data_IF_707425537433
#
_entry.id   IF_707425537433
#
_cell.length_a   1.000
_cell.length_b   1.000
_cell.length_c   1.000
_cell.angle_alpha   90.00
_cell.angle_beta   90.00
_cell.angle_gamma   90.00
#
_symmetry.space_group_name_H-M   'P 1'
#
loop_
_entity.id
_entity.type
_entity.pdbx_description
1 polymer ?
#
# COMPACT_ATOMS: atom_id res chain seq x y z
N UNK A 1 12.37 5.61 12.71
CA UNK A 1 12.76 4.39 13.50
C UNK A 1 13.43 3.50 12.11
N UNK A 2 14.67 3.91 11.65
CA UNK A 2 15.14 3.13 10.44
C UNK A 2 15.09 1.57 10.44
N UNK A 3 14.53 0.60 9.84
CA UNK A 3 14.99 -0.32 9.76
C UNK A 3 15.69 -0.71 8.72
N UNK A 4 16.92 -1.45 9.24
CA UNK A 4 17.83 -1.51 8.43
C UNK A 4 17.60 -3.18 7.73
N UNK A 5 17.77 -3.25 6.78
CA UNK A 5 17.63 -4.80 6.31
C UNK A 5 19.45 -5.33 6.32
N UNK A 6 19.10 -7.04 6.46
CA UNK A 6 20.30 -8.01 7.46
C UNK A 6 21.14 -7.33 6.31
N UNK A 7 22.52 -7.63 7.12
CA UNK A 7 23.79 -7.64 6.89
C UNK A 7 24.16 -9.44 7.41
N UNK A 8 24.27 -10.27 6.74
CA UNK A 8 24.70 -11.69 7.06
C UNK A 8 26.28 -11.13 7.44
N UNK A 9 27.26 -11.65 8.61
CA UNK A 9 28.28 -11.38 8.75
C UNK A 9 28.98 -13.10 8.29
N UNK A 10 29.45 -13.23 7.28
CA UNK A 10 30.75 -14.45 7.57
C UNK A 10 31.90 -14.13 8.16
N UNK A 11 32.43 -14.71 9.09
CA UNK A 11 33.47 -14.82 10.06
C UNK A 11 34.41 -16.02 9.14
N UNK A 12 35.69 -15.38 8.65
CA UNK A 12 36.91 -16.01 8.85
C UNK A 12 37.07 -17.48 8.94
N UNK A 13 37.65 -17.92 8.08
CA UNK A 13 38.74 -19.19 8.16
C UNK A 13 40.36 -18.85 7.16
N UNK A 14 41.43 -18.52 8.07
CA UNK A 14 42.47 -18.67 7.42
C UNK A 14 43.03 -19.82 7.28
N UNK A 15 43.63 -20.08 6.37
CA UNK A 15 44.60 -21.62 6.25
C UNK A 15 45.71 -20.90 5.11
N UNK A 16 46.50 -20.88 5.54
CA UNK A 16 47.77 -20.53 4.61
C UNK A 16 47.98 -21.63 3.98
N UNK A 17 48.61 -21.51 2.72
CA UNK A 17 49.63 -22.05 1.66
C UNK A 17 50.51 -21.80 1.04
N UNK A 18 51.96 -20.89 1.24
CA UNK A 18 52.44 -20.86 -0.19
C UNK A 18 52.68 -21.34 -0.95
N UNK A 19 52.66 -21.25 -1.78
CA UNK A 19 53.64 -21.79 -3.23
C UNK A 19 53.85 -20.94 -4.57
N UNK A 20 55.25 -20.61 -4.28
CA UNK A 20 56.19 -19.77 -5.54
C UNK A 20 56.01 -20.46 -6.37
N UNK A 21 55.91 -19.88 -7.87
CA UNK A 21 56.21 -19.92 -9.16
C UNK A 21 56.17 -19.22 -10.20
N UNK A 22 57.56 -18.66 -10.72
CA UNK A 22 57.99 -18.17 -12.21
C UNK A 22 57.01 -17.24 -12.63
N UNK A 23 57.67 -16.18 -12.65
CA UNK A 23 57.43 -14.58 -13.48
C UNK A 23 57.62 -15.25 -15.18
N UNK A 24 56.23 -15.03 -15.84
CA UNK A 24 56.82 -15.27 -17.57
C UNK A 24 56.22 -14.19 -17.47
N UNK A 25 57.28 -13.19 -18.51
CA UNK A 25 56.81 -11.80 -18.64
C UNK A 25 56.22 -11.98 -20.03
N UNK A 26 55.39 -11.58 -20.09
CA UNK A 26 55.02 -11.36 -22.04
C UNK A 26 54.50 -9.75 -21.85
N UNK A 27 55.18 -8.95 -22.23
CA UNK A 27 55.11 -7.80 -22.67
C UNK A 27 54.01 -8.01 -23.72
N UNK A 28 52.35 -7.70 -23.74
CA UNK A 28 51.41 -7.92 -24.68
C UNK A 28 51.23 -5.66 -24.03
N UNK A 29 51.60 -5.05 -25.04
CA UNK A 29 51.27 -3.77 -24.90
C UNK A 29 49.76 -3.63 -25.86
N UNK A 30 49.12 -4.18 -25.15
CA UNK A 30 47.88 -4.32 -25.36
C UNK A 30 46.92 -2.70 -24.84
N UNK A 31 46.70 -1.61 -25.52
CA UNK A 31 45.98 -0.84 -24.75
C UNK A 31 44.99 -1.22 -23.80
N UNK A 32 45.31 -0.79 -22.59
CA UNK A 32 44.19 -1.15 -21.85
C UNK A 32 43.40 0.12 -22.14
N UNK A 33 42.29 0.47 -22.64
CA UNK A 33 40.65 1.05 -22.75
C UNK A 33 40.48 0.12 -21.74
N UNK A 34 39.90 1.97 -21.23
CA UNK A 34 39.67 2.40 -19.99
C UNK A 34 38.11 1.89 -19.90
N UNK A 35 37.57 0.72 -19.33
CA UNK A 35 36.27 0.52 -19.39
C UNK A 35 35.12 1.59 -18.76
N UNK A 36 35.46 2.92 -19.25
CA UNK A 36 34.37 3.61 -19.24
C UNK A 36 33.27 2.99 -19.91
N UNK A 37 32.22 2.41 -18.69
CA UNK A 37 31.04 1.08 -19.28
C UNK A 37 30.07 2.47 -19.32
N UNK A 38 30.29 3.64 -19.94
CA UNK A 38 29.02 4.02 -20.33
C UNK A 38 28.30 2.51 -21.27
N UNK A 39 27.54 1.98 -20.14
CA UNK A 39 26.67 0.64 -20.42
C UNK A 39 25.59 1.51 -21.51
N UNK A 40 25.22 0.71 -22.72
CA UNK A 40 24.04 1.55 -23.19
C UNK A 40 22.46 1.51 -22.06
N UNK A 41 22.30 2.71 -22.51
CA UNK A 41 21.11 2.70 -21.88
C UNK A 41 19.94 1.86 -22.10
N UNK A 42 19.19 1.53 -20.81
CA UNK A 42 18.02 0.48 -21.05
C UNK A 42 16.77 1.00 -21.65
N UNK A 43 15.83 0.41 -21.32
CA UNK A 43 14.51 1.16 -21.39
C UNK A 43 13.09 0.63 -20.95
N UNK A 44 12.60 1.39 -19.70
CA UNK A 44 11.37 1.02 -19.64
C UNK A 44 9.70 1.37 -19.95
N UNK A 45 9.05 0.16 -20.43
CA UNK A 45 7.76 -0.02 -20.90
C UNK A 45 7.06 -0.10 -20.16
N UNK A 46 5.88 1.05 -19.34
CA UNK A 46 5.05 1.16 -18.54
C UNK A 46 3.50 0.74 -19.10
N UNK A 47 2.72 -0.22 -18.54
CA UNK A 47 1.48 -0.46 -18.90
C UNK A 47 0.55 -1.03 -18.17
N UNK A 48 -1.20 -0.75 -18.01
CA UNK A 48 -1.55 -1.45 -17.24
C UNK A 48 -1.99 -2.88 -17.64
N UNK A 49 -1.94 -3.71 -16.85
CA UNK A 49 -2.31 -4.82 -17.08
C UNK A 49 -4.14 -4.50 -17.78
N UNK A 50 -4.73 -5.57 -18.92
CA UNK A 50 -5.86 -5.64 -19.50
C UNK A 50 -6.56 -6.26 -18.91
N UNK A 51 -6.42 -7.55 -18.42
CA UNK A 51 -7.35 -8.31 -17.25
C UNK A 51 -7.23 -7.55 -16.12
N UNK A 52 -8.01 -6.66 -15.93
CA UNK A 52 -8.60 -5.77 -15.51
C UNK A 52 -10.01 -6.77 -14.46
N UNK A 53 -9.73 -7.84 -14.56
CA UNK A 53 -10.70 -8.95 -13.67
C UNK A 53 -10.88 -8.11 -12.34
N UNK A 54 -10.96 -7.11 -12.35
CA UNK A 54 -11.85 -6.54 -10.83
C UNK A 54 -13.27 -6.82 -10.71
N UNK A 55 -13.33 -7.68 -9.68
CA UNK A 55 -14.28 -8.86 -9.23
C UNK A 55 -15.36 -7.86 -9.29
N UNK A 56 -16.25 -7.94 -10.47
CA UNK A 56 -17.50 -7.31 -10.29
C UNK A 56 -18.81 -7.54 -9.35
N UNK A 57 -18.50 -6.87 -7.92
CA UNK A 57 -19.12 -7.28 -6.71
C UNK A 57 -18.89 -5.90 -6.11
N UNK A 58 -18.38 -4.76 -6.00
CA UNK A 58 -18.29 -3.75 -5.80
C UNK A 58 -19.19 -2.83 -6.98
N UNK A 59 -19.39 -2.08 -6.57
CA UNK A 59 -20.10 -0.49 -6.64
C UNK A 59 -19.31 0.53 -7.10
N UNK A 60 -17.95 -0.01 -7.23
CA UNK A 60 -16.74 1.16 -7.47
C UNK A 60 -16.45 1.05 -9.32
N UNK A 61 -17.06 2.23 -9.55
CA UNK A 61 -16.19 2.24 -10.76
C UNK A 61 -14.81 2.57 -10.91
N UNK A 62 -14.09 1.86 -11.93
CA UNK A 62 -12.71 1.71 -11.67
C UNK A 62 -12.58 2.93 -12.33
N UNK A 63 -11.32 3.63 -11.74
CA UNK A 63 -11.10 5.00 -12.40
C UNK A 63 -10.06 4.74 -13.43
N UNK A 64 -10.02 6.60 -14.24
CA UNK A 64 -9.50 6.04 -15.81
C UNK A 64 -7.74 5.86 -15.20
N UNK A 65 -7.26 5.26 -15.80
CA UNK A 65 -5.93 4.25 -15.59
C UNK A 65 -4.97 5.82 -16.57
N UNK A 66 -5.44 6.55 -16.93
CA UNK A 66 -4.90 7.77 -17.69
C UNK A 66 -4.46 8.75 -16.31
N UNK A 67 -5.04 8.75 -15.67
CA UNK A 67 -5.46 10.07 -14.73
C UNK A 67 -4.30 9.65 -13.65
N UNK A 68 -3.92 8.41 -13.24
CA UNK A 68 -2.57 8.18 -12.48
C UNK A 68 -1.44 8.67 -12.69
N UNK A 69 -1.02 8.80 -10.78
CA UNK A 69 0.08 9.80 -10.74
C UNK A 69 1.21 8.33 -10.76
N UNK A 70 2.20 8.12 -11.56
CA UNK A 70 3.06 7.56 -12.11
C UNK A 70 4.58 7.65 -11.60
N UNK A 71 5.41 7.11 -10.11
CA UNK A 71 6.43 7.96 -10.26
C UNK A 71 7.64 6.58 -10.10
N UNK A 72 8.73 6.76 -10.93
CA UNK A 72 10.15 6.25 -10.95
C UNK A 72 10.97 6.67 -10.39
N UNK A 73 11.36 5.76 -9.85
CA UNK A 73 12.89 6.33 -8.51
C UNK A 73 13.83 5.53 -8.93
N UNK A 74 14.88 5.75 -9.22
CA UNK A 74 16.11 4.90 -9.32
C UNK A 74 16.41 4.41 -7.59
N UNK A 75 17.30 2.81 -7.35
CA UNK A 75 17.77 2.59 -6.33
C UNK A 75 18.88 3.21 -5.53
N UNK A 76 19.14 4.37 -6.05
CA UNK A 76 19.68 5.62 -5.66
C UNK A 76 19.28 6.96 -5.09
N UNK A 77 17.42 7.03 -5.33
CA UNK A 77 17.00 7.88 -5.14
C UNK A 77 16.34 8.76 -6.09
N UNK A 78 17.24 8.68 -6.94
CA UNK A 78 17.09 10.00 -8.43
C UNK A 78 15.44 9.70 -8.89
N UNK A 79 14.69 10.72 -9.35
CA UNK A 79 13.59 10.50 -9.32
C UNK A 79 14.11 10.64 -10.97
N UNK A 80 13.58 9.36 -12.16
CA UNK A 80 13.48 9.70 -13.54
C UNK A 80 12.32 10.30 -14.53
N UNK A 81 10.87 9.75 -13.20
CA UNK A 81 9.78 10.34 -13.46
C UNK A 81 8.71 10.86 -12.53
N UNK A 82 7.87 11.59 -12.85
CA UNK A 82 7.10 12.14 -11.42
C UNK A 82 5.97 12.89 -12.66
N UNK A 83 4.99 12.40 -12.13
CA UNK A 83 3.92 13.09 -13.09
C UNK A 83 2.86 11.96 -13.50
N UNK A 84 1.52 12.48 -14.24
CA UNK A 84 0.36 11.60 -14.74
C UNK A 84 0.76 11.12 -15.61
N UNK A 85 0.35 9.69 -15.43
CA UNK A 85 0.99 8.46 -16.47
C UNK A 85 0.41 8.64 -18.22
N UNK A 86 -0.69 9.74 -18.02
CA UNK A 86 -0.94 9.64 -19.86
C UNK A 86 -0.37 10.64 -20.16
N UNK A 87 0.72 11.50 -19.79
CA UNK A 87 2.07 12.50 -20.08
C UNK A 87 3.32 11.62 -20.06
N UNK A 88 3.26 10.37 -19.86
CA UNK A 88 4.30 9.67 -19.39
C UNK A 88 5.21 9.48 -20.98
N UNK A 89 6.32 9.40 -21.45
CA UNK A 89 6.83 8.62 -22.76
C UNK A 89 6.37 7.48 -22.73
N UNK A 90 6.56 6.70 -23.82
CA UNK A 90 6.43 5.55 -24.37
C UNK A 90 7.50 4.54 -23.95
N UNK A 91 8.62 5.38 -24.18
CA UNK A 91 9.58 4.64 -23.56
C UNK A 91 10.59 5.28 -22.46
N UNK A 92 10.82 5.00 -21.26
CA UNK A 92 11.55 6.07 -20.27
C UNK A 92 12.78 5.37 -20.34
N UNK A 93 13.79 6.29 -20.84
CA UNK A 93 15.91 5.48 -21.22
C UNK A 93 15.62 5.68 -19.99
N UNK A 94 16.32 4.47 -19.61
CA UNK A 94 17.51 4.80 -18.15
C UNK A 94 18.29 4.02 -18.26
N UNK A 95 19.37 4.39 -17.10
CA UNK A 95 21.00 3.61 -16.92
C UNK A 95 20.89 2.56 -16.21
N UNK A 96 21.15 1.73 -17.19
CA UNK A 96 21.29 0.34 -15.87
C UNK A 96 21.24 -0.08 -14.46
N UNK A 97 20.13 -0.84 -14.21
CA UNK A 97 19.99 -0.64 -12.54
C UNK A 97 18.55 -0.82 -12.11
N UNK A 98 18.31 -0.56 -10.73
CA UNK A 98 17.17 -0.68 -10.14
C UNK A 98 16.46 0.39 -9.99
N UNK A 99 14.82 0.27 -10.42
CA UNK A 99 13.99 0.96 -10.13
C UNK A 99 12.77 0.83 -9.75
N UNK A 100 12.21 1.54 -8.87
CA UNK A 100 10.66 1.68 -7.97
C UNK A 100 10.06 2.03 -8.85
N UNK A 101 9.24 1.37 -9.45
CA UNK A 101 8.12 2.08 -10.58
C UNK A 101 6.54 1.95 -9.79
N UNK A 102 6.08 3.12 -9.30
CA UNK A 102 5.09 2.98 -8.30
C UNK A 102 3.67 3.93 -9.32
N UNK A 103 2.54 4.15 -9.31
CA UNK A 103 1.63 4.49 -9.53
C UNK A 103 0.41 4.20 -8.50
N UNK A 104 -0.36 5.48 -8.43
CA UNK A 104 -1.69 5.48 -7.12
C UNK A 104 -2.72 6.22 -8.23
N UNK A 105 -3.97 6.35 -7.85
CA UNK A 105 -5.24 6.84 -8.73
C UNK A 105 -5.13 8.54 -8.22
N UNK A 106 -4.81 8.51 -6.78
CA UNK A 106 -5.03 9.74 -5.85
C UNK A 106 -4.41 9.96 -4.79
N UNK A 107 -3.87 10.99 -4.71
CA UNK A 107 -2.79 11.29 -3.31
C UNK A 107 -3.94 11.43 -1.80
N UNK A 108 -3.73 9.64 -1.41
CA UNK A 108 -4.45 9.73 -0.35
C UNK A 108 -3.68 10.60 1.32
N UNK A 109 -3.88 11.64 1.65
CA UNK A 109 -3.41 12.22 3.27
C UNK A 109 -3.91 11.49 4.18
N UNK A 110 -5.35 11.49 4.42
CA UNK A 110 -6.02 11.78 5.60
C UNK A 110 -7.33 11.09 4.90
N UNK A 111 -8.04 9.97 6.52
CA UNK A 111 -9.12 9.46 5.90
C UNK A 111 -10.37 10.42 5.39
N UNK A 112 -10.84 9.36 4.50
CA UNK A 112 -11.98 10.33 3.86
C UNK A 112 -13.11 9.37 3.47
N UNK A 113 -14.37 9.93 3.24
CA UNK A 113 -15.22 8.88 2.63
C UNK A 113 -15.12 8.43 0.94
N UNK A 114 -15.74 7.82 0.51
CA UNK A 114 -15.89 7.77 -0.56
C UNK A 114 -14.35 7.89 -1.50
N UNK A 115 -13.41 7.52 -0.65
CA UNK A 115 -12.02 7.73 -1.46
C UNK A 115 -11.26 6.38 -1.31
N UNK A 116 -12.01 5.19 -2.15
CA UNK A 116 -11.02 4.29 -2.36
C UNK A 116 -9.45 4.51 -3.38
N UNK A 117 -8.31 4.55 -3.18
CA UNK A 117 -7.03 3.89 -3.80
C UNK A 117 -6.79 3.01 -3.94
N UNK A 118 -6.45 3.31 -5.94
CA UNK A 118 -5.69 2.27 -6.22
C UNK A 118 -4.62 2.53 -6.49
N UNK A 119 -3.65 1.36 -7.00
CA UNK A 119 -2.18 1.54 -7.10
C UNK A 119 -1.65 0.00 -7.51
N UNK A 120 -0.24 0.36 -7.37
CA UNK A 120 0.83 -0.89 -7.68
C UNK A 120 2.31 -0.55 -7.37
N UNK A 121 3.04 -1.33 -7.01
CA UNK A 121 4.12 -0.61 -6.73
C UNK A 121 5.28 -1.59 -7.23
N UNK A 122 6.61 -1.76 -8.12
CA UNK A 122 7.07 -2.75 -8.90
C UNK A 122 8.54 -2.23 -8.30
N UNK A 123 9.65 -3.25 -7.75
CA UNK A 123 10.84 -2.91 -8.44
C UNK A 123 11.24 -3.91 -9.03
N UNK A 124 12.12 -3.03 -10.58
CA UNK A 124 12.44 -4.03 -11.82
C UNK A 124 13.80 -3.78 -11.81
N UNK A 125 14.44 -4.28 -12.73
CA UNK A 125 15.84 -4.32 -12.77
C UNK A 125 16.12 -4.04 -14.61
N UNK A 126 16.70 -2.98 -14.77
CA UNK A 126 16.98 -2.89 -16.33
C UNK A 126 18.77 -3.16 -16.63
N UNK A 127 18.51 -3.90 -17.58
CA UNK A 127 20.14 -4.77 -17.76
C UNK A 127 20.60 -2.96 -18.72
N UNK A 128 21.86 -3.53 -19.05
CA UNK A 128 22.20 -2.49 -20.44
C UNK A 128 21.61 -2.99 -21.34
N UNK A 129 21.15 -2.07 -22.24
CA UNK A 129 20.43 -2.09 -23.90
C UNK A 129 19.84 -2.63 -23.86
N UNK A 130 18.72 -3.35 -22.71
CA UNK A 130 17.55 -3.97 -23.01
C UNK A 130 16.27 -3.19 -22.50
N UNK A 131 15.02 -4.05 -22.96
CA UNK A 131 13.77 -3.56 -23.04
C UNK A 131 13.35 -4.34 -22.27
N UNK A 132 12.57 -3.61 -20.80
CA UNK A 132 12.01 -4.02 -19.62
C UNK A 132 10.47 -3.81 -19.71
N UNK A 133 9.60 -4.07 -19.98
CA UNK A 133 8.23 -4.04 -20.08
C UNK A 133 7.42 -4.44 -18.80
N UNK A 134 7.44 -3.42 -18.00
CA UNK A 134 6.45 -3.27 -16.35
C UNK A 134 5.07 -3.46 -16.92
N UNK A 135 3.80 -4.30 -16.18
CA UNK A 135 2.72 -4.42 -16.13
C UNK A 135 2.53 -4.47 -15.13
N UNK A 136 1.72 -3.45 -14.82
CA UNK A 136 0.98 -2.87 -13.16
C UNK A 136 -0.29 -2.81 -13.50
N UNK A 137 -1.09 -3.82 -11.88
CA UNK A 137 -1.84 -4.42 -11.48
C UNK A 137 -2.62 -3.15 -10.48
N UNK A 138 -3.50 -2.48 -10.96
CA UNK A 138 -3.30 -1.75 -9.94
C UNK A 138 -5.15 -1.67 -9.62
N UNK A 139 -5.26 -2.42 -7.53
CA UNK A 139 -5.68 -3.07 -7.29
C UNK A 139 -6.18 -1.80 -5.87
N UNK A 140 -7.28 -1.84 -5.14
CA UNK A 140 -6.97 -0.99 -4.18
C UNK A 140 -6.42 -1.37 -3.33
N UNK A 141 -5.17 0.02 -2.81
CA UNK A 141 -4.29 -0.18 -1.46
C UNK A 141 -4.72 0.33 -0.45
N UNK A 142 -5.63 1.09 -0.05
CA UNK A 142 -6.57 1.35 1.14
C UNK A 142 -7.33 0.33 1.44
N UNK A 143 -7.76 0.50 2.87
CA UNK A 143 -8.78 -0.25 3.25
C UNK A 143 -10.06 0.81 4.10
N UNK A 144 -11.08 0.45 4.07
CA UNK A 144 -12.58 0.79 4.43
C UNK A 144 -13.26 0.57 5.69
N UNK A 145 -14.12 0.78 6.16
CA UNK A 145 -14.63 0.80 6.85
C UNK A 145 -16.25 1.46 6.87
N UNK A 146 -17.35 0.30 6.91
CA UNK A 146 -18.54 0.56 7.18
C UNK A 146 -19.63 0.80 8.30
N UNK A 147 -20.00 1.85 8.62
CA UNK A 147 -20.63 1.57 10.17
C UNK A 147 -22.35 1.03 9.66
N UNK A 148 -23.26 0.55 10.65
CA UNK A 148 -24.32 -0.42 10.26
C UNK A 148 -24.45 0.14 11.97
N UNK A 149 -25.66 1.57 12.50
CA UNK A 149 -26.04 2.19 13.43
C UNK A 149 -27.54 1.87 13.74
N UNK A 150 -27.65 0.71 14.79
CA UNK A 150 -29.04 0.38 14.91
C UNK A 150 -29.83 1.49 15.55
N UNK A 151 -31.45 1.57 15.36
CA UNK A 151 -32.20 2.52 16.38
C UNK A 151 -31.94 2.49 17.65
N UNK A 152 -32.02 1.54 17.87
CA UNK A 152 -32.02 1.71 19.13
C UNK A 152 -30.57 2.18 20.26
N UNK A 153 -29.61 1.86 19.41
CA UNK A 153 -28.56 2.94 19.79
C UNK A 153 -28.89 4.70 19.84
N UNK A 154 -28.98 5.14 18.78
CA UNK A 154 -29.75 6.51 18.73
C UNK A 154 -30.44 6.79 19.72
N UNK A 155 -31.46 6.12 20.26
CA UNK A 155 -32.60 6.78 21.24
C UNK A 155 -31.71 6.06 22.78
N UNK A 156 -30.56 5.53 22.87
CA UNK A 156 -29.92 5.59 23.60
C UNK A 156 -28.41 6.50 24.23
N UNK A 157 -28.24 6.83 23.26
CA UNK A 157 -27.32 7.90 23.03
C UNK A 157 -27.53 8.77 22.10
N UNK A 158 -28.19 9.93 22.57
CA UNK A 158 -29.17 10.77 21.22
C UNK A 158 -28.09 11.99 20.78
N UNK A 159 -27.12 12.19 22.12
CA UNK A 159 -26.04 13.38 22.28
C UNK A 159 -24.78 12.79 21.88
N UNK A 160 -24.84 11.38 21.44
CA UNK A 160 -23.44 10.61 21.05
C UNK A 160 -23.01 10.83 19.54
N UNK A 161 -21.90 10.77 19.81
CA UNK A 161 -21.49 11.16 18.05
C UNK A 161 -20.15 9.79 18.16
N UNK A 162 -20.15 8.97 16.72
CA UNK A 162 -18.88 8.43 16.27
C UNK A 162 -18.03 8.80 15.77
N UNK A 163 -16.90 8.29 15.73
CA UNK A 163 -15.72 8.65 15.04
C UNK A 163 -15.14 6.95 14.52
N UNK A 164 -14.44 7.41 14.09
CA UNK A 164 -13.26 6.56 13.65
C UNK A 164 -12.16 7.07 13.40
N UNK A 165 -10.87 6.75 13.84
CA UNK A 165 -9.55 7.36 14.42
C UNK A 165 -8.66 6.19 13.79
N UNK A 166 -7.72 7.25 12.88
CA UNK A 166 -6.60 5.96 12.55
C UNK A 166 -5.50 7.51 13.40
N UNK A 167 -3.59 6.57 12.86
CA UNK A 167 -2.53 7.68 13.09
C UNK A 167 -2.50 8.85 11.98
N UNK A 168 -3.37 8.85 10.60
CA UNK A 168 -3.70 9.83 9.80
C UNK A 168 -4.81 10.73 10.39
N UNK A 169 -5.97 10.31 11.05
CA UNK A 169 -6.76 11.39 11.51
C UNK A 169 -8.34 10.85 11.75
N UNK A 170 -8.54 11.89 12.49
CA UNK A 170 -10.29 11.17 13.01
C UNK A 170 -11.64 11.82 11.85
N UNK A 171 -12.40 10.79 11.61
CA UNK A 171 -13.56 11.03 11.14
C UNK A 171 -14.47 10.84 11.76
N UNK A 172 -15.33 12.00 11.34
CA UNK A 172 -16.96 12.03 11.84
C UNK A 172 -17.85 11.08 11.50
N UNK A 173 -18.66 9.80 11.91
CA UNK A 173 -19.22 9.02 11.53
C UNK A 173 -20.75 9.08 11.69
N UNK A 174 -21.46 9.99 10.83
CA UNK A 174 -23.00 10.51 11.13
C UNK A 174 -23.96 8.93 10.96
N UNK A 175 -25.17 9.01 11.87
CA UNK A 175 -25.51 7.96 12.11
C UNK A 175 -26.63 7.79 10.52
N UNK A 176 -26.67 8.79 9.75
CA UNK A 176 -27.60 8.50 8.05
C UNK A 176 -25.98 8.15 7.24
N UNK A 177 -24.93 7.79 8.09
CA UNK A 177 -23.64 7.78 7.04
C UNK A 177 -23.87 6.65 6.80
N UNK A 178 -23.90 6.61 4.75
CA UNK A 178 -24.08 4.59 4.62
C UNK A 178 -22.38 4.72 3.31
N UNK A 179 -21.66 5.37 3.73
CA UNK A 179 -20.50 5.91 3.08
C UNK A 179 -19.40 4.63 3.42
N UNK A 180 -18.54 4.24 2.20
CA UNK A 180 -17.24 3.46 3.33
C UNK A 180 -16.59 5.09 3.32
N UNK A 181 -15.59 4.49 4.59
CA UNK A 181 -14.66 5.30 5.03
C UNK A 181 -13.50 5.04 4.98
N UNK A 182 -12.50 5.65 4.43
CA UNK A 182 -11.22 4.92 3.98
C UNK A 182 -10.09 5.16 4.81
N UNK A 183 -9.22 4.44 5.00
CA UNK A 183 -8.45 4.34 5.63
C UNK A 183 -6.78 3.97 5.18
N UNK A 184 -5.41 4.55 5.59
CA UNK A 184 -4.01 3.36 4.79
C UNK A 184 -3.98 2.29 5.99
N UNK A 185 -3.61 1.36 5.19
CA UNK A 185 -3.62 -0.18 6.69
C UNK A 185 -3.22 0.45 7.65
N UNK A 186 -3.63 -0.30 8.91
CA UNK A 186 -3.23 -0.03 10.13
C UNK A 186 -4.49 -0.02 10.98
N UNK A 187 -4.07 0.45 11.95
CA UNK A 187 -5.01 0.33 13.07
C UNK A 187 -6.18 1.29 12.70
N UNK A 188 -7.52 0.61 13.35
CA UNK A 188 -8.48 2.03 13.47
C UNK A 188 -9.07 1.88 14.44
N UNK A 189 -10.11 2.61 15.05
CA UNK A 189 -10.28 2.48 16.54
C UNK A 189 -11.87 3.21 15.93
N UNK A 190 -12.94 2.90 16.12
CA UNK A 190 -13.93 2.94 16.53
C UNK A 190 -14.59 3.26 18.08
N UNK A 191 -14.57 4.88 18.02
CA UNK A 191 -15.32 5.91 19.15
C UNK A 191 -16.58 6.56 19.50
N UNK A 192 -16.91 6.10 20.51
CA UNK A 192 -17.79 6.90 20.86
C UNK A 192 -17.91 8.45 21.63
N UNK A 193 -18.07 9.24 21.62
CA UNK A 193 -17.32 10.74 21.98
C UNK A 193 -19.11 10.88 22.64
N UNK A 194 -19.81 11.37 23.76
CA UNK A 194 -20.86 11.58 24.93
C UNK A 194 -20.70 11.83 25.87
N UNK A 195 -21.50 12.99 26.18
CA UNK A 195 -20.88 13.59 27.41
C UNK A 195 -19.92 14.41 28.21
N UNK A 196 -19.13 14.76 26.53
CA UNK A 196 -17.70 15.27 26.76
C UNK A 196 -16.51 14.38 26.60
N UNK A 197 -16.94 13.29 26.36
CA UNK A 197 -15.87 12.14 26.71
C UNK A 197 -15.97 11.34 25.63
N UNK A 198 -14.65 10.80 25.43
CA UNK A 198 -14.17 9.67 24.33
C UNK A 198 -13.96 8.86 24.98
N UNK A 199 -15.06 7.61 24.34
CA UNK A 199 -14.71 6.22 24.46
C UNK A 199 -14.16 5.09 23.52
N UNK A 200 -13.02 4.67 23.70
CA UNK A 200 -13.16 3.24 22.59
C UNK A 200 -13.90 2.21 22.86
N UNK A 201 -14.51 1.81 21.56
CA UNK A 201 -15.86 0.96 21.44
C UNK A 201 -14.75 -0.29 21.37
N UNK A 202 -13.61 -0.24 20.14
CA UNK A 202 -13.31 -1.17 19.34
C UNK A 202 -12.19 -0.69 18.75
N UNK A 203 -10.75 -1.63 18.29
CA UNK A 203 -10.03 -0.96 17.85
C UNK A 203 -9.76 -2.31 16.54
N UNK A 204 -9.31 -2.28 15.83
CA UNK A 204 -8.80 -3.32 14.42
C UNK A 204 -7.68 -2.64 13.69
N UNK A 205 -6.87 -3.80 13.59
CA UNK A 205 -5.84 -3.31 12.41
C UNK A 205 -6.28 -4.43 10.80
N UNK A 206 -6.85 -2.90 10.37
CA UNK A 206 -7.03 -3.10 8.64
C UNK A 206 -5.89 -3.58 7.84
N UNK A 207 -6.25 -4.57 6.96
CA UNK A 207 -5.39 -4.84 6.33
C UNK A 207 -5.58 -4.01 4.48
N UNK A 208 -4.61 -4.08 3.93
CA UNK A 208 -4.74 -3.91 2.09
C UNK A 208 -5.98 -4.70 1.79
N UNK A 209 -7.10 -3.58 0.44
CA UNK A 209 -8.36 -4.04 0.28
C UNK A 209 -9.25 -4.71 1.17
N UNK A 210 -9.28 -4.64 2.01
CA UNK A 210 -9.95 -4.78 3.42
C UNK A 210 -10.97 -4.22 3.77
N UNK A 211 -12.14 -4.12 3.43
CA UNK A 211 -13.46 -3.73 3.71
C UNK A 211 -14.38 -3.81 4.76
N UNK A 212 -14.32 -3.42 5.85
CA UNK A 212 -14.90 -3.97 7.32
C UNK A 212 -16.18 -3.13 7.56
N UNK A 213 -17.27 -3.73 8.05
CA UNK A 213 -18.54 -3.59 8.13
C UNK A 213 -18.75 -4.14 9.54
N UNK A 214 -19.13 -2.84 10.05
CA UNK A 214 -19.37 -2.88 11.57
C UNK A 214 -21.31 -2.63 12.20
N UNK A 215 -21.44 -3.57 13.39
CA UNK A 215 -22.66 -3.37 13.53
C UNK A 215 -23.04 -2.60 15.03
N UNK A 216 -23.36 -1.83 15.35
CA UNK A 216 -23.43 -0.91 16.72
C UNK A 216 -24.25 -0.81 16.98
N UNK A 217 -24.58 -1.29 17.75
CA UNK A 217 -25.85 -1.38 18.65
C UNK A 217 -26.11 -1.37 20.12
N UNK A 218 -26.87 -1.36 21.05
CA UNK A 218 -27.03 -1.54 22.14
C UNK A 218 -26.75 -2.68 23.24
N UNK A 219 -26.22 -3.33 23.90
CA UNK A 219 -25.93 -4.96 24.10
C UNK A 219 -27.61 -5.00 25.32
N UNK A 220 -28.01 -6.11 24.27
CA UNK A 220 -28.96 -6.34 25.26
C UNK A 220 -28.41 -7.88 25.81
N UNK A 221 -29.41 -8.38 27.07
CA UNK A 221 -29.06 -9.19 27.70
C UNK A 221 -29.32 -10.72 27.21
N UNK A 222 -28.44 -10.68 26.40
CA UNK A 222 -28.41 -12.07 25.41
C UNK A 222 -27.10 -12.10 25.12
N UNK A 223 -26.84 -13.71 25.42
CA UNK A 223 -25.88 -14.36 24.92
C UNK A 223 -25.41 -14.99 23.74
N UNK A 224 -24.86 -14.35 23.02
CA UNK A 224 -24.59 -14.02 21.59
C UNK A 224 -22.82 -13.33 21.69
N UNK A 225 -22.15 -14.26 20.78
CA UNK A 225 -20.47 -14.09 20.88
C UNK A 225 -20.09 -12.52 20.37
N UNK A 226 -20.58 -11.82 20.84
CA UNK A 226 -20.70 -10.01 20.50
C UNK A 226 -19.77 -9.68 21.54
N UNK A 227 -18.45 -9.01 21.27
CA UNK A 227 -17.80 -8.47 22.43
C UNK A 227 -18.32 -7.16 22.85
N UNK A 228 -18.60 -7.28 24.50
CA UNK A 228 -19.13 -6.29 24.78
C UNK A 228 -18.08 -5.30 25.02
N UNK A 229 -18.21 -4.02 24.58
CA UNK A 229 -17.43 -2.69 25.02
C UNK A 229 -18.12 -2.35 25.79
N UNK A 230 -17.20 -1.50 26.73
CA UNK A 230 -17.60 -0.94 27.71
C UNK A 230 -19.14 0.21 27.82
N UNK A 231 -19.63 0.31 28.56
CA UNK A 231 -20.69 1.62 28.65
C UNK A 231 -22.20 0.96 27.95
N UNK A 232 -22.34 -0.35 28.15
CA UNK A 232 -23.21 -0.81 27.44
C UNK A 232 -23.76 -0.97 25.74
N UNK A 233 -22.65 -0.97 25.41
CA UNK A 233 -22.64 -0.46 23.49
C UNK A 233 -22.21 -2.43 23.11
N UNK A 234 -22.47 -2.80 22.28
CA UNK A 234 -21.90 -3.87 21.45
C UNK A 234 -22.02 -3.60 19.85
N UNK A 235 -20.20 -4.15 19.83
CA UNK A 235 -19.83 -3.94 18.58
C UNK A 235 -20.06 -5.35 17.74
N UNK A 236 -20.50 -5.45 16.96
CA UNK A 236 -20.92 -6.82 15.88
C UNK A 236 -19.71 -5.92 14.74
N UNK A 237 -18.91 -7.18 14.77
CA UNK A 237 -17.96 -7.85 13.29
C UNK A 237 -18.88 -8.11 12.26
N UNK A 238 -19.58 -7.57 11.52
CA UNK A 238 -19.60 -8.68 9.88
C UNK A 238 -18.82 -9.09 8.97
N UNK A 239 -18.67 -10.17 9.30
CA UNK A 239 -17.44 -10.98 8.65
C UNK A 239 -16.71 -9.85 7.00
N UNK A 240 -15.72 -9.64 7.77
CA UNK A 240 -14.94 -8.87 6.48
C UNK A 240 -14.92 -9.21 5.46
N UNK A 241 -15.42 -8.92 4.03
CA UNK A 241 -15.52 -8.78 2.95
C UNK A 241 -14.18 -8.79 2.87
N UNK A 242 -13.06 -10.07 2.91
CA UNK A 242 -11.85 -9.77 2.10
C UNK A 242 -12.27 -9.66 0.61
N UNK A 243 -11.39 -8.68 -0.08
CA UNK A 243 -11.97 -9.13 -1.63
C UNK A 243 -9.97 -9.63 -1.64
N UNK A 244 -10.23 -11.44 -1.70
CA UNK A 244 -9.33 -11.88 -2.47
C UNK A 244 -9.39 -12.22 -3.21
N UNK A 245 -8.13 -11.89 -4.53
CA UNK A 245 -8.23 -12.29 -5.52
C UNK A 245 -7.98 -13.60 -5.81
N UNK A 246 -8.82 -14.11 -5.54
CA UNK A 246 -8.80 -15.73 -5.49
C UNK A 246 -8.36 -15.84 -7.50
N UNK A 247 -7.28 -16.07 -8.05
CA UNK A 247 -6.61 -16.62 -8.95
C UNK A 247 -6.74 -17.99 -9.39
#
# INVERSE_FOLDING_TARGET
MKRSCCFVRFAEFYLMSAILFMSVSCDILGKVEDPGTSGSKGELRISFASDQSVTRKADLDIPDTSDFHLTVISSTGSIIYDGVYSASPEAIMVDPGSYDVKVVSCDFKVPAFSSPQYGDDQCVVVPSGEIVNVRLMCTQINSGVRLKVDRGFLDAYPDGVLFLKSSQGKLMYGYSEKRIAYFRPGNVSLLLSSGGKDEVLLTRNLQTRQILVLGVSVAQNSSSSAFQGIGGVTVAVDTAKVWTDDS
#
